data_IF_481300925981
#
_entry.id   IF_481300925981
#
_cell.length_a   1.000
_cell.length_b   1.000
_cell.length_c   1.000
_cell.angle_alpha   90.00
_cell.angle_beta   90.00
_cell.angle_gamma   90.00
#
_symmetry.space_group_name_H-M   'P 1'
#
loop_
_entity.id
_entity.type
_entity.pdbx_description
1 polymer ?
#
# COMPACT_ATOMS: atom_id res chain seq x y z
N UNK A 1 -8.87 0.41 20.96
CA UNK A 1 -8.94 -0.30 22.18
C UNK A 1 -9.85 -1.61 21.86
N UNK A 2 -10.57 -2.56 23.19
CA UNK A 2 -11.08 -3.37 23.15
C UNK A 2 -11.76 -3.83 24.82
N UNK A 3 -13.55 -4.09 24.05
CA UNK A 3 -13.99 -4.49 25.24
C UNK A 3 -13.65 -5.94 26.12
N UNK A 4 -12.91 -5.81 27.12
CA UNK A 4 -12.31 -7.12 27.66
C UNK A 4 -13.87 -7.97 27.86
N UNK A 5 -13.35 -9.44 28.40
CA UNK A 5 -14.20 -10.56 28.91
C UNK A 5 -15.30 -10.16 30.16
N UNK A 6 -14.66 -9.00 31.34
CA UNK A 6 -15.54 -8.30 31.91
C UNK A 6 -16.46 -7.30 31.79
N UNK A 7 -16.66 -6.89 30.33
CA UNK A 7 -17.16 -6.10 29.81
C UNK A 7 -16.61 -4.30 29.77
N UNK A 8 -15.29 -4.20 30.38
CA UNK A 8 -14.70 -3.16 30.63
C UNK A 8 -13.55 -3.07 29.30
N UNK A 9 -13.79 -1.38 28.97
CA UNK A 9 -12.72 -1.29 28.03
C UNK A 9 -11.40 -1.35 28.57
N UNK A 10 -10.42 -1.66 27.34
CA UNK A 10 -8.68 -1.93 27.89
C UNK A 10 -8.41 -1.98 26.77
N UNK A 11 -7.05 -0.83 26.66
CA UNK A 11 -6.07 -0.84 25.75
C UNK A 11 -4.56 -1.70 25.81
N UNK A 12 -4.65 -2.59 26.85
CA UNK A 12 -3.31 -3.55 26.95
C UNK A 12 -3.80 -4.78 26.50
N UNK A 13 -2.55 -5.48 25.89
CA UNK A 13 -3.40 -6.68 25.43
C UNK A 13 -2.08 -7.32 24.79
N UNK A 14 -1.33 -8.86 25.12
CA UNK A 14 -0.70 -9.38 24.26
C UNK A 14 -0.49 -9.63 23.01
N UNK A 15 0.76 -9.68 22.05
CA UNK A 15 0.36 -10.14 20.65
C UNK A 15 -0.55 -9.13 19.92
N UNK A 16 -1.14 -7.94 19.71
CA UNK A 16 -1.52 -7.21 18.86
C UNK A 16 -1.08 -7.42 17.59
N UNK A 17 -1.95 -7.47 16.72
CA UNK A 17 -2.09 -7.79 15.20
C UNK A 17 -1.22 -6.71 14.86
N UNK A 18 -0.86 -5.43 14.55
CA UNK A 18 0.15 -4.04 14.57
C UNK A 18 1.24 -4.94 14.93
N UNK A 19 1.44 -4.81 16.16
CA UNK A 19 2.56 -5.32 16.92
C UNK A 19 3.47 -6.88 15.94
N UNK A 20 2.99 -7.46 16.04
CA UNK A 20 3.45 -8.15 15.32
C UNK A 20 3.35 -8.59 13.50
N UNK A 21 2.67 -7.75 13.26
CA UNK A 21 2.86 -7.14 11.33
C UNK A 21 4.26 -6.81 11.26
N UNK A 22 4.69 -5.46 12.51
CA UNK A 22 5.49 -4.78 12.70
C UNK A 22 6.78 -5.73 12.86
N UNK A 23 7.19 -6.54 13.41
CA UNK A 23 8.00 -7.39 14.18
C UNK A 23 8.37 -8.48 13.25
N UNK A 24 6.87 -9.02 12.32
CA UNK A 24 7.43 -10.16 11.14
C UNK A 24 8.31 -9.02 9.58
N UNK A 25 8.07 -7.74 9.59
CA UNK A 25 8.38 -6.83 8.21
C UNK A 25 10.11 -6.47 8.97
N UNK A 26 10.45 -6.01 10.42
CA UNK A 26 11.30 -6.15 10.84
C UNK A 26 12.49 -7.47 10.79
N UNK A 27 11.63 -8.51 10.78
CA UNK A 27 12.94 -9.63 10.67
C UNK A 27 12.57 -9.85 9.20
N UNK A 28 11.64 -9.98 8.19
CA UNK A 28 12.01 -10.27 7.26
C UNK A 28 12.81 -8.85 6.60
N UNK A 29 13.09 -7.80 6.74
CA UNK A 29 14.51 -6.95 6.33
C UNK A 29 15.67 -7.52 6.61
N UNK A 30 15.51 -7.83 8.01
CA UNK A 30 16.92 -8.23 8.69
C UNK A 30 17.81 -9.59 7.77
N UNK A 31 16.83 -10.77 7.90
CA UNK A 31 17.09 -11.37 7.08
C UNK A 31 17.99 -11.32 5.53
N UNK A 32 16.79 -10.56 4.73
CA UNK A 32 16.99 -10.38 3.63
C UNK A 32 18.36 -9.46 3.34
N UNK A 33 18.53 -8.25 4.44
CA UNK A 33 20.21 -7.45 4.33
C UNK A 33 21.14 -8.48 4.59
N UNK A 34 20.78 -9.64 5.44
CA UNK A 34 21.92 -10.20 6.17
C UNK A 34 22.12 -11.16 4.63
N UNK A 35 21.03 -11.86 3.99
CA UNK A 35 21.74 -12.50 2.95
C UNK A 35 22.21 -11.68 1.93
N UNK A 36 22.14 -10.75 1.40
CA UNK A 36 22.37 -9.81 0.37
C UNK A 36 23.86 -9.24 0.89
N UNK A 37 24.06 -9.17 2.06
CA UNK A 37 25.69 -9.31 2.57
C UNK A 37 26.35 -10.63 2.95
N UNK A 38 25.49 -11.13 2.65
CA UNK A 38 26.59 -12.66 3.10
C UNK A 38 26.84 -12.43 4.56
N UNK A 39 26.11 -12.61 5.42
CA UNK A 39 26.13 -12.48 7.24
C UNK A 39 25.56 -13.51 7.19
N UNK A 40 26.69 -14.14 8.44
CA UNK A 40 26.68 -15.64 9.26
C UNK A 40 26.82 -15.60 10.72
N UNK A 41 25.95 -13.93 10.76
CA UNK A 41 25.77 -13.81 12.83
C UNK A 41 24.85 -14.92 12.87
N UNK A 42 25.66 -15.31 14.32
CA UNK A 42 24.04 -16.17 15.01
C UNK A 42 23.32 -15.80 15.77
N UNK A 43 22.92 -14.10 15.42
CA UNK A 43 22.03 -13.57 15.59
C UNK A 43 20.87 -13.83 14.17
N UNK A 44 20.91 -14.22 13.12
CA UNK A 44 20.17 -14.34 12.48
C UNK A 44 19.54 -15.66 12.27
N UNK A 45 20.35 -16.72 13.06
CA UNK A 45 19.82 -17.50 13.16
C UNK A 45 18.35 -17.50 14.08
N UNK A 46 18.97 -17.03 15.53
CA UNK A 46 17.73 -16.37 16.65
C UNK A 46 17.11 -15.78 15.83
N UNK A 47 16.93 -15.11 14.91
CA UNK A 47 15.76 -14.16 14.17
C UNK A 47 14.63 -15.01 13.63
N UNK A 48 15.92 -16.13 12.82
CA UNK A 48 14.38 -17.02 11.95
C UNK A 48 14.08 -18.02 12.50
N UNK A 49 14.25 -18.35 13.97
CA UNK A 49 13.75 -19.52 15.00
C UNK A 49 12.79 -18.09 15.57
N UNK A 50 12.76 -17.17 15.64
CA UNK A 50 12.02 -16.27 16.25
C UNK A 50 10.91 -15.77 15.59
N UNK A 51 11.30 -15.42 14.62
CA UNK A 51 10.42 -15.08 13.27
C UNK A 51 8.77 -16.09 12.78
N UNK A 52 9.75 -17.46 13.04
CA UNK A 52 9.07 -19.13 13.01
C UNK A 52 7.33 -19.10 14.12
N UNK A 53 7.90 -18.72 15.04
CA UNK A 53 7.15 -18.69 16.33
C UNK A 53 6.17 -17.13 16.21
N UNK A 54 6.32 -16.25 15.99
CA UNK A 54 5.12 -15.43 15.54
C UNK A 54 3.75 -15.82 15.31
N UNK A 55 2.52 -15.48 16.21
CA UNK A 55 1.56 -15.99 15.54
C UNK A 55 0.82 -14.91 14.26
N UNK A 56 0.21 -16.10 13.11
CA UNK A 56 -0.64 -15.69 12.19
C UNK A 56 -1.45 -14.27 12.35
N UNK A 57 -1.32 -13.80 10.93
CA UNK A 57 -2.94 -12.66 11.10
C UNK A 57 -4.31 -13.54 11.29
N UNK A 58 -5.00 -13.16 11.79
CA UNK A 58 -5.86 -14.11 11.62
C UNK A 58 -7.43 -13.49 11.39
N UNK A 59 -8.81 -14.11 11.23
CA UNK A 59 -10.17 -13.51 10.73
C UNK A 59 -10.84 -13.72 11.90
N UNK A 60 -11.47 -12.81 12.17
CA UNK A 60 -12.30 -12.70 13.23
C UNK A 60 -13.98 -13.39 12.66
N UNK A 61 -14.75 -13.78 14.20
CA UNK A 61 -15.94 -14.37 13.76
C UNK A 61 -16.89 -13.42 13.04
N UNK A 62 -16.67 -12.29 12.74
CA UNK A 62 -17.51 -11.69 11.76
C UNK A 62 -17.09 -11.20 10.73
N UNK A 63 -15.53 -11.96 10.45
CA UNK A 63 -15.31 -11.51 8.55
C UNK A 63 -14.37 -10.62 8.45
N UNK A 64 -13.69 -10.14 10.19
CA UNK A 64 -12.80 -8.79 9.69
C UNK A 64 -11.39 -9.38 10.16
N UNK A 65 -10.52 -8.68 9.61
CA UNK A 65 -9.24 -8.77 10.67
C UNK A 65 -9.35 -8.84 12.16
N UNK A 66 -8.51 -9.86 12.25
CA UNK A 66 -8.66 -9.25 13.93
C UNK A 66 -7.68 -8.63 14.26
N UNK A 67 -8.28 -7.64 15.46
CA UNK A 67 -7.07 -6.51 15.75
C UNK A 67 -6.37 -6.36 17.13
N UNK A 68 -6.78 -7.58 17.98
CA UNK A 68 -6.04 -8.58 18.66
C UNK A 68 -5.49 -9.76 18.59
N UNK A 69 -4.69 -10.15 20.11
CA UNK A 69 -5.00 -11.42 19.64
C UNK A 69 -5.78 -12.28 20.19
N UNK A 70 -7.15 -11.94 20.68
CA UNK A 70 -8.40 -12.42 20.64
C UNK A 70 -9.84 -11.93 20.05
N UNK A 71 -10.58 -12.06 19.71
CA UNK A 71 -11.41 -11.87 19.04
C UNK A 71 -12.24 -10.93 19.70
N UNK A 72 -12.16 -9.71 20.54
CA UNK A 72 -12.45 -9.14 21.30
C UNK A 72 -13.92 -8.32 20.62
N UNK A 73 -14.65 -7.84 21.36
CA UNK A 73 -15.43 -6.13 21.00
C UNK A 73 -15.01 -5.21 20.76
N UNK A 74 -15.11 -4.62 19.64
CA UNK A 74 -14.26 -2.79 19.42
C UNK A 74 -15.82 -2.16 19.94
N UNK A 75 -14.93 -0.91 20.76
CA UNK A 75 -16.23 0.03 21.93
C UNK A 75 -16.16 0.72 20.46
N UNK A 76 -15.38 1.21 19.93
CA UNK A 76 -15.68 1.77 18.41
C UNK A 76 -15.51 1.20 16.97
N UNK A 77 -16.28 1.00 16.65
CA UNK A 77 -15.98 0.40 15.20
C UNK A 77 -16.12 1.23 13.82
N UNK A 78 -15.82 2.41 14.15
CA UNK A 78 -15.47 3.48 13.12
C UNK A 78 -13.71 4.53 13.56
N UNK A 79 -13.39 3.41 14.59
CA UNK A 79 -12.59 4.36 14.81
C UNK A 79 -11.49 4.38 14.17
N UNK A 80 -10.88 5.75 13.62
CA UNK A 80 -9.90 6.29 12.70
C UNK A 80 -8.80 5.46 12.30
N UNK A 81 -8.30 5.12 13.40
CA UNK A 81 -7.04 4.06 13.11
C UNK A 81 -7.58 2.34 12.90
N UNK A 82 -6.39 2.17 11.90
CA UNK A 82 -6.84 0.86 10.89
C UNK A 82 -5.33 0.03 11.11
N UNK A 83 -4.95 0.19 12.34
CA UNK A 83 -3.54 -0.38 12.57
C UNK A 83 -2.87 -1.99 12.35
N UNK A 84 -4.47 -2.52 12.63
CA UNK A 84 -4.14 -4.28 12.44
C UNK A 84 -4.06 -4.54 10.42
N UNK A 85 -4.05 -3.65 9.84
CA UNK A 85 -4.13 -3.65 8.64
C UNK A 85 -3.00 -3.29 7.89
N UNK A 86 -2.04 -3.16 8.62
CA UNK A 86 -0.55 -2.75 8.33
C UNK A 86 0.27 -3.10 7.68
N UNK A 87 -0.10 -4.40 7.82
CA UNK A 87 0.86 -6.07 7.34
C UNK A 87 -0.01 -6.16 6.06
N UNK A 88 -1.07 -5.19 4.97
CA UNK A 88 -1.50 -4.96 4.06
C UNK A 88 -0.92 -3.52 3.47
N UNK A 89 -0.58 -2.78 4.22
CA UNK A 89 0.08 -1.48 4.11
C UNK A 89 0.67 -0.62 5.31
N UNK A 90 1.84 -0.09 5.55
CA UNK A 90 2.51 0.08 4.10
C UNK A 90 3.27 -1.13 4.32
N UNK A 91 3.05 -2.47 5.14
CA UNK A 91 3.66 -3.83 5.64
C UNK A 91 3.49 -4.55 3.64
N UNK A 92 4.06 -5.59 4.06
CA UNK A 92 3.58 -6.58 2.69
C UNK A 92 3.81 -7.96 3.09
N UNK A 93 2.94 -7.97 4.64
CA UNK A 93 2.69 -9.60 5.19
C UNK A 93 1.20 -9.59 4.39
N UNK A 94 0.76 -9.26 3.63
CA UNK A 94 -1.31 -9.58 3.32
C UNK A 94 -0.88 -8.86 1.85
N UNK A 95 -0.81 -9.86 1.27
CA UNK A 95 -0.70 -9.48 -0.53
C UNK A 95 -1.95 -10.24 -1.65
N UNK A 96 -2.78 -9.50 -2.33
CA UNK A 96 -3.74 -10.33 -3.15
C UNK A 96 -3.05 -11.63 -3.33
N UNK A 97 -1.99 -11.93 -3.89
CA UNK A 97 -1.20 -13.18 -4.81
C UNK A 97 -1.09 -14.12 -3.91
N UNK A 98 -0.52 -13.63 -2.69
CA UNK A 98 -0.19 -14.77 -1.69
C UNK A 98 -1.43 -15.11 -0.27
N UNK A 99 -1.81 -14.10 -0.24
CA UNK A 99 -3.12 -14.13 1.21
C UNK A 99 -4.87 -13.66 1.07
N UNK A 100 -4.85 -14.17 -0.10
CA UNK A 100 -5.98 -13.73 -0.63
C UNK A 100 -7.65 -13.40 0.06
N UNK A 101 -7.47 -14.61 0.78
CA UNK A 101 -8.65 -14.83 2.11
C UNK A 101 -8.51 -13.45 3.38
N UNK A 102 -7.20 -13.06 3.13
CA UNK A 102 -6.40 -12.10 4.04
C UNK A 102 -6.89 -10.33 3.37
N UNK A 103 -6.76 -10.35 2.38
CA UNK A 103 -7.59 -9.32 1.60
C UNK A 103 -8.73 -9.00 1.70
N UNK A 104 -9.80 -10.13 1.51
CA UNK A 104 -11.41 -10.32 1.78
C UNK A 104 -11.55 -10.06 3.10
N UNK A 105 -11.07 -10.56 4.09
CA UNK A 105 -11.14 -9.96 5.52
C UNK A 105 -10.77 -8.39 5.48
N UNK A 106 -9.79 -8.05 4.96
CA UNK A 106 -9.30 -6.53 4.83
C UNK A 106 -10.24 -5.65 4.63
N UNK A 107 -10.94 -6.03 2.91
CA UNK A 107 -11.45 -5.36 2.30
C UNK A 107 -13.07 -5.37 3.07
N UNK A 108 -13.55 -6.21 4.35
CA UNK A 108 -14.77 -6.05 4.96
C UNK A 108 -14.14 -5.20 6.31
N UNK A 109 -12.80 -5.09 7.10
CA UNK A 109 -12.15 -4.44 8.07
C UNK A 109 -12.48 -3.07 7.90
N UNK A 110 -12.40 -2.97 6.11
CA UNK A 110 -12.36 -1.47 5.91
C UNK A 110 -13.70 -0.87 5.57
N UNK A 111 -15.10 -1.62 5.22
CA UNK A 111 -16.02 -1.22 5.24
C UNK A 111 -16.54 -0.92 6.38
N UNK A 112 -16.40 -1.98 7.94
CA UNK A 112 -16.79 -1.79 8.64
C UNK A 112 -16.14 -0.78 9.78
N UNK A 113 -14.78 -0.47 9.41
CA UNK A 113 -14.30 0.86 9.96
C UNK A 113 -14.70 2.65 9.08
N UNK A 114 -15.47 1.89 8.25
CA UNK A 114 -16.03 3.08 7.22
C UNK A 114 -15.44 4.36 7.05
N UNK A 115 -15.51 5.01 5.92
CA UNK A 115 -15.04 6.46 5.37
C UNK A 115 -14.36 7.57 6.06
N UNK A 116 -14.82 8.25 7.19
CA UNK A 116 -14.69 8.91 7.95
C UNK A 116 -13.65 9.17 8.51
N UNK A 117 -13.32 9.86 8.83
CA UNK A 117 -11.91 10.38 10.27
C UNK A 117 -10.80 11.61 9.51
N UNK A 118 -9.69 12.09 10.20
CA UNK A 118 -9.20 12.95 9.74
C UNK A 118 -7.98 12.63 9.09
N UNK A 119 -7.52 13.37 8.00
CA UNK A 119 -7.05 13.32 6.50
C UNK A 119 -6.28 12.23 6.78
N UNK A 120 -5.17 12.14 7.73
CA UNK A 120 -3.92 10.91 7.80
C UNK A 120 -5.03 9.60 7.57
N UNK A 121 -6.06 9.60 8.27
CA UNK A 121 -6.69 8.28 8.20
C UNK A 121 -7.59 8.10 6.50
N UNK A 122 -8.09 8.97 6.16
CA UNK A 122 -8.76 9.14 4.66
C UNK A 122 -7.41 8.49 4.09
N UNK A 123 -6.32 9.34 3.77
CA UNK A 123 -5.28 8.87 3.15
C UNK A 123 -4.28 7.47 3.04
N UNK A 124 -4.77 7.28 4.28
CA UNK A 124 -4.19 5.73 4.70
C UNK A 124 -5.30 4.68 4.10
N UNK A 125 -6.40 5.22 4.09
CA UNK A 125 -7.76 3.94 3.63
C UNK A 125 -7.67 4.28 2.32
N UNK A 126 -7.16 5.02 1.41
CA UNK A 126 -7.29 5.17 0.17
C UNK A 126 -6.08 4.25 -0.23
N UNK A 127 -4.48 4.23 0.25
CA UNK A 127 -3.75 3.07 0.03
C UNK A 127 -4.03 1.73 0.46
N UNK A 128 -4.57 1.70 1.35
CA UNK A 128 -5.34 0.52 1.56
C UNK A 128 -6.17 -0.49 0.59
N UNK A 129 -7.38 0.25 -0.04
CA UNK A 129 -8.02 0.04 -1.23
C UNK A 129 -7.00 -0.24 -2.65
N UNK A 130 -6.24 0.98 -2.46
CA UNK A 130 -5.28 0.37 -3.82
C UNK A 130 -4.12 -1.01 -3.60
N UNK A 131 -3.89 -1.19 -2.65
CA UNK A 131 -3.37 -2.45 -2.05
C UNK A 131 -4.06 -3.78 -2.48
N UNK A 132 -5.58 -2.89 -2.37
CA UNK A 132 -6.55 -4.17 -2.47
C UNK A 132 -7.17 -4.72 -4.02
N UNK A 133 -6.83 -3.94 -4.81
CA UNK A 133 -6.32 -3.62 -6.30
C UNK A 133 -8.43 -2.44 -6.58
N UNK A 134 -8.89 -2.14 -5.14
CA UNK A 134 -10.15 -1.97 -5.50
C UNK A 134 -10.55 -0.60 -5.49
N UNK A 135 -10.33 0.06 -6.99
CA UNK A 135 -10.16 1.49 -7.31
C UNK A 135 -11.22 2.62 -7.43
N UNK A 136 -12.51 1.57 -7.21
CA UNK A 136 -13.37 2.43 -7.08
C UNK A 136 -13.59 3.08 -5.16
N UNK A 137 -13.12 2.50 -4.07
CA UNK A 137 -13.07 2.89 -3.28
C UNK A 137 -11.84 3.82 -2.66
N UNK A 138 -10.82 3.46 -3.17
CA UNK A 138 -9.45 3.98 -3.27
C UNK A 138 -9.86 5.62 -3.82
N UNK A 139 -10.23 5.76 -5.19
CA UNK A 139 -10.89 6.90 -6.17
C UNK A 139 -11.99 7.43 -4.91
N UNK A 140 -12.66 7.00 -4.33
CA UNK A 140 -13.67 7.67 -2.99
C UNK A 140 -12.47 8.69 -2.17
N UNK A 141 -12.05 7.65 -1.52
CA UNK A 141 -11.14 8.10 -0.08
C UNK A 141 -10.29 9.71 -0.75
N UNK A 142 -9.49 9.45 -2.56
CA UNK A 142 -9.27 10.47 -2.58
C UNK A 142 -10.17 11.74 -2.63
N UNK A 143 -11.48 11.25 -3.04
CA UNK A 143 -12.42 12.66 -3.50
C UNK A 143 -12.34 12.87 -1.99
N UNK A 144 -12.76 12.30 -0.75
CA UNK A 144 -13.41 12.39 0.30
C UNK A 144 -11.99 13.20 1.46
N UNK A 145 -11.45 13.34 0.97
CA UNK A 145 -9.80 14.07 1.19
C UNK A 145 -9.85 15.59 0.93
N UNK A 146 -10.89 16.03 -0.15
CA UNK A 146 -11.04 17.20 -1.18
C UNK A 146 -12.20 18.07 -0.60
N UNK A 147 -12.48 17.39 0.81
CA UNK A 147 -13.70 18.29 1.19
C UNK A 147 -12.69 19.27 1.94
N UNK A 148 -13.65 20.77 1.49
CA UNK A 148 -13.18 21.87 2.19
C UNK A 148 -13.57 21.99 3.89
N UNK A 149 -12.60 22.43 4.68
CA UNK A 149 -12.29 22.07 6.18
C UNK A 149 -12.63 23.65 6.45
N UNK A 150 -13.60 24.29 7.20
CA UNK A 150 -13.42 25.51 7.49
C UNK A 150 -12.98 25.93 8.62
N UNK A 151 -11.61 26.75 9.13
CA UNK A 151 -10.57 26.84 10.12
C UNK A 151 -12.01 27.51 11.42
N UNK A 152 -12.84 28.30 10.84
CA UNK A 152 -13.47 28.80 11.91
C UNK A 152 -14.71 28.14 12.47
N UNK A 153 -15.44 27.10 12.19
CA UNK A 153 -15.94 26.12 12.09
C UNK A 153 -15.52 24.45 12.03
N UNK A 154 -14.20 24.38 12.36
CA UNK A 154 -13.97 22.82 12.59
C UNK A 154 -14.62 21.53 14.13
N UNK A 155 -14.88 20.72 13.43
CA UNK A 155 -15.52 19.35 14.17
C UNK A 155 -13.96 18.59 14.54
N UNK A 156 -13.98 17.71 15.66
CA UNK A 156 -13.07 16.99 15.85
C UNK A 156 -13.07 15.65 14.66
N UNK A 157 -11.69 15.46 14.37
CA UNK A 157 -11.88 14.17 13.34
C UNK A 157 -12.20 14.60 12.25
N UNK A 158 -12.66 15.84 11.63
CA UNK A 158 -13.14 15.93 10.29
C UNK A 158 -12.26 16.70 9.22
N UNK A 159 -11.68 15.36 8.51
CA UNK A 159 -10.89 15.25 7.76
C UNK A 159 -11.07 16.28 6.38
N UNK A 160 -10.38 16.62 5.65
CA UNK A 160 -10.14 17.75 4.40
C UNK A 160 -9.15 18.31 4.33
N UNK A 161 -9.26 19.58 3.34
CA UNK A 161 -8.06 20.58 2.70
C UNK A 161 -8.79 22.06 3.52
N UNK A 162 -8.03 22.67 3.63
CA UNK A 162 -8.22 23.98 4.10
C UNK A 162 -8.28 24.72 2.72
N UNK A 163 -8.33 25.65 2.54
CA UNK A 163 -8.21 26.76 1.41
C UNK A 163 -6.88 27.10 1.04
N UNK A 164 -5.74 26.58 1.63
CA UNK A 164 -4.53 26.69 1.14
C UNK A 164 -3.79 25.03 0.71
N UNK A 165 -4.79 24.44 0.31
CA UNK A 165 -4.83 22.76 0.27
C UNK A 165 -3.27 21.76 1.39
N UNK A 166 -3.52 22.77 2.49
CA UNK A 166 -3.18 21.78 3.82
C UNK A 166 -4.47 20.94 4.14
N UNK A 167 -3.73 19.88 4.70
CA UNK A 167 -4.69 18.89 5.40
C UNK A 167 -5.28 18.87 6.35
N UNK A 168 -6.21 18.71 7.00
CA UNK A 168 -7.14 18.91 8.33
C UNK A 168 -7.06 17.94 9.04
N UNK A 169 -6.39 17.47 10.39
CA UNK A 169 -6.85 16.56 11.61
C UNK A 169 -8.50 16.82 11.50
N UNK A 170 -8.92 17.96 12.25
CA UNK A 170 -8.13 19.53 12.45
C UNK A 170 -7.56 19.28 13.43
N UNK A 171 -6.70 20.24 13.94
CA UNK A 171 -6.20 21.43 13.10
C UNK A 171 -5.18 20.52 11.94
N UNK A 172 -4.40 21.92 11.02
CA UNK A 172 -3.34 21.43 9.92
C UNK A 172 -2.51 20.07 10.88
N UNK A 173 -2.27 18.96 9.43
CA UNK A 173 -1.64 17.91 10.02
C UNK A 173 -1.27 17.18 8.26
N UNK A 174 0.25 17.45 8.30
CA UNK A 174 0.66 17.59 7.09
C UNK A 174 0.79 16.27 6.16
N UNK A 175 0.86 15.37 7.54
CA UNK A 175 0.73 13.58 7.06
C UNK A 175 -0.22 12.81 5.35
N UNK A 176 -1.29 13.85 5.51
CA UNK A 176 -2.24 13.22 4.24
C UNK A 176 -2.03 14.33 3.27
N UNK A 177 -1.11 15.48 2.75
CA UNK A 177 -0.84 15.54 2.03
C UNK A 177 0.58 15.08 1.29
N UNK A 178 1.45 14.48 2.08
CA UNK A 178 2.31 13.29 2.10
C UNK A 178 1.39 12.12 1.68
N UNK A 179 0.53 11.70 2.42
CA UNK A 179 -0.08 10.19 1.94
C UNK A 179 -1.16 10.13 0.80
N UNK A 180 -1.77 11.52 0.46
CA UNK A 180 -1.90 11.36 -0.72
C UNK A 180 -1.42 11.82 -2.26
N UNK A 181 -0.22 11.68 -1.97
CA UNK A 181 0.80 11.23 -3.49
C UNK A 181 1.28 9.98 -3.14
N UNK A 182 1.54 9.29 -2.03
CA UNK A 182 1.79 8.17 -1.73
C UNK A 182 0.54 6.97 -2.24
N UNK A 183 -0.89 7.72 -2.00
CA UNK A 183 -1.90 6.24 -2.40
C UNK A 183 -2.12 6.64 -3.75
N UNK A 184 -1.90 8.03 -4.90
CA UNK A 184 -1.86 8.14 -6.04
C UNK A 184 -1.05 7.58 -6.78
N UNK A 185 0.14 7.10 -5.88
CA UNK A 185 1.27 6.34 -7.09
C UNK A 185 1.30 4.93 -6.63
N UNK A 186 0.40 4.40 -5.76
CA UNK A 186 0.37 2.39 -5.57
C UNK A 186 -1.38 2.51 -5.97
N UNK A 187 -1.77 3.76 -6.57
CA UNK A 187 -3.27 2.91 -7.36
C UNK A 187 -2.65 2.83 -8.83
N UNK A 188 -1.41 3.75 -9.23
CA UNK A 188 -0.78 3.52 -10.76
C UNK A 188 0.45 2.88 -10.94
N UNK A 189 1.11 2.33 -9.80
CA UNK A 189 2.13 1.11 -9.75
C UNK A 189 2.04 0.93 -8.20
N UNK A 190 2.45 -0.74 -8.00
CA UNK A 190 2.83 -1.10 -6.74
C UNK A 190 4.22 -1.96 -7.59
N UNK A 191 5.04 -2.70 -6.51
CA UNK A 191 6.29 -3.38 -7.19
C UNK A 191 6.59 -4.20 -5.60
N UNK A 192 7.40 -5.21 -6.04
CA UNK A 192 8.13 -6.07 -5.29
C UNK A 192 9.48 -6.21 -5.57
N UNK A 193 10.91 -6.22 -5.49
CA UNK A 193 12.07 -6.52 -5.84
C UNK A 193 12.18 -7.26 -7.43
N UNK A 194 11.11 -8.05 -7.68
CA UNK A 194 10.83 -8.79 -8.67
C UNK A 194 9.83 -8.61 -9.59
N UNK A 195 8.47 -8.01 -8.87
CA UNK A 195 7.95 -7.81 -9.84
C UNK A 195 6.83 -5.94 -9.95
N UNK A 196 6.56 -5.85 -11.06
CA UNK A 196 5.66 -4.39 -11.33
C UNK A 196 4.48 -4.79 -11.83
N UNK A 197 3.57 -4.08 -10.92
CA UNK A 197 2.27 -4.31 -11.04
C UNK A 197 1.48 -3.12 -11.31
N UNK A 198 0.96 -2.75 -13.05
CA UNK A 198 0.54 -1.78 -13.63
C UNK A 198 -0.61 -1.45 -13.14
N UNK A 199 -0.74 -0.02 -13.62
CA UNK A 199 -2.38 0.50 -12.86
C UNK A 199 -3.54 -0.74 -12.55
N UNK A 200 -2.68 -1.03 -10.97
CA UNK A 200 -3.55 -1.92 -10.11
C UNK A 200 -4.57 -1.50 -9.28
N UNK A 201 -4.98 -0.17 -9.17
CA UNK A 201 -6.16 0.49 -8.95
C UNK A 201 -6.40 1.50 -9.36
N UNK A 202 -6.21 1.72 -11.05
CA UNK A 202 -6.51 2.94 -11.61
C UNK A 202 -8.36 3.23 -11.96
N UNK A 203 -8.99 3.84 -11.70
CA UNK A 203 -10.47 4.30 -11.43
C UNK A 203 -10.36 4.76 -12.99
N UNK A 204 -10.79 3.63 -13.98
CA UNK A 204 -10.73 3.96 -15.03
C UNK A 204 -11.78 4.76 -16.23
N UNK A 205 -13.18 4.45 -14.88
CA UNK A 205 -14.18 5.61 -15.61
C UNK A 205 -14.20 7.07 -15.35
N UNK A 206 -12.97 7.27 -14.45
CA UNK A 206 -12.99 8.60 -13.66
C UNK A 206 -11.51 8.99 -14.30
N UNK A 207 -10.73 8.42 -14.41
CA UNK A 207 -8.79 8.77 -15.53
C UNK A 207 -8.66 8.06 -16.62
N UNK A 208 -9.93 8.25 -17.20
CA UNK A 208 -9.89 7.40 -18.60
C UNK A 208 -8.75 7.61 -19.20
N UNK A 209 -7.90 8.58 -19.66
CA UNK A 209 -7.24 8.86 -20.23
C UNK A 209 -6.04 9.71 -19.37
N UNK A 210 -4.37 9.62 -19.15
CA UNK A 210 -4.01 9.99 -18.30
C UNK A 210 -2.25 9.73 -18.81
N UNK A 211 -1.20 10.14 -17.97
CA UNK A 211 0.50 9.93 -18.21
C UNK A 211 0.71 10.25 -16.58
N UNK A 212 1.53 9.21 -16.16
CA UNK A 212 2.70 9.81 -14.81
C UNK A 212 3.81 9.45 -15.39
N UNK A 213 5.29 9.96 -15.38
CA UNK A 213 6.64 9.78 -15.24
C UNK A 213 7.23 10.10 -14.16
N UNK A 214 8.73 8.90 -14.41
CA UNK A 214 9.18 9.23 -13.24
C UNK A 214 8.92 8.33 -11.74
N UNK A 215 7.83 7.50 -12.04
CA UNK A 215 7.38 6.92 -10.62
C UNK A 215 8.58 5.55 -10.28
N UNK A 216 8.93 5.63 -9.47
CA UNK A 216 10.39 4.43 -8.95
C UNK A 216 9.74 3.44 -8.12
N UNK A 217 9.99 2.55 -8.81
CA UNK A 217 9.91 1.07 -8.10
C UNK A 217 11.16 0.30 -7.34
N UNK A 218 10.67 -0.75 -6.63
CA UNK A 218 12.05 -1.46 -6.11
C UNK A 218 12.74 -1.90 -6.84
N UNK A 219 13.95 -2.27 -6.26
CA UNK A 219 14.97 -2.52 -7.17
C UNK A 219 15.73 -1.05 -8.46
N UNK A 220 15.57 -0.35 -7.68
CA UNK A 220 15.83 0.56 -8.93
C UNK A 220 15.17 0.97 -10.05
N UNK A 221 14.37 0.48 -9.91
CA UNK A 221 13.38 0.84 -11.31
C UNK A 221 12.63 2.24 -11.38
N UNK A 222 12.63 2.69 -12.60
CA UNK A 222 12.06 3.84 -12.80
C UNK A 222 10.46 3.46 -14.17
N UNK A 223 9.72 3.98 -13.90
CA UNK A 223 8.25 3.87 -14.83
C UNK A 223 7.77 5.26 -14.82
N UNK A 224 7.69 5.44 -16.46
CA UNK A 224 6.78 5.95 -16.96
C UNK A 224 5.33 5.13 -18.03
N UNK A 225 4.58 5.93 -17.38
CA UNK A 225 2.99 4.76 -17.85
C UNK A 225 2.13 5.86 -18.39
N UNK A 226 1.18 5.42 -19.50
CA UNK A 226 0.63 6.38 -20.56
C UNK A 226 -1.00 5.45 -20.42
N UNK A 227 -1.98 6.23 -20.22
CA UNK A 227 -3.08 5.32 -20.86
C UNK A 227 -4.43 5.85 -21.28
N UNK A 228 -5.21 5.17 -22.38
CA UNK A 228 -6.14 5.58 -22.73
C UNK A 228 -7.31 4.84 -22.76
N UNK A 229 -8.50 5.37 -22.64
CA UNK A 229 -10.10 4.70 -22.37
C UNK A 229 -10.18 3.52 -21.40
N UNK A 230 -9.37 4.19 -19.75
CA UNK A 230 -8.76 3.27 -19.03
C UNK A 230 -8.07 2.31 -19.01
N UNK A 231 -7.22 1.70 -20.35
CA UNK A 231 -6.15 0.75 -20.54
C UNK A 231 -4.99 1.42 -20.92
N UNK A 232 -4.12 0.34 -20.26
CA UNK A 232 -2.67 0.61 -20.49
C UNK A 232 -2.28 0.90 -22.06
N UNK A 233 -2.10 1.88 -22.35
CA UNK A 233 -1.09 2.27 -24.07
C UNK A 233 0.14 2.04 -24.01
N UNK A 234 0.89 2.44 -23.31
CA UNK A 234 2.62 2.32 -23.15
C UNK A 234 3.01 2.11 -21.54
N UNK A 235 3.92 1.68 -21.21
CA UNK A 235 4.75 1.89 -19.81
C UNK A 235 6.09 1.81 -20.84
N UNK A 236 7.13 2.75 -20.58
CA UNK A 236 8.37 2.63 -20.24
C UNK A 236 9.49 2.25 -18.90
N UNK A 237 9.93 1.16 -18.91
CA UNK A 237 11.27 1.23 -17.60
C UNK A 237 12.07 1.26 -17.89
N UNK A 238 13.15 1.39 -17.04
CA UNK A 238 14.32 1.97 -16.76
C UNK A 238 15.01 1.07 -15.75
N UNK A 239 16.33 0.92 -15.43
CA UNK A 239 17.39 0.96 -14.07
C UNK A 239 18.47 1.87 -14.57
N UNK A 240 18.68 2.66 -13.89
CA UNK A 240 20.56 3.44 -14.14
C UNK A 240 21.28 2.89 -14.08
N UNK A 241 21.83 1.98 -12.69
CA UNK A 241 22.88 1.24 -12.98
C UNK A 241 23.27 -0.09 -12.83
N UNK A 242 21.73 -0.75 -12.97
CA UNK A 242 21.69 -2.20 -12.11
C UNK A 242 21.11 -2.51 -13.48
N UNK A 243 21.42 -3.69 -14.15
CA UNK A 243 20.58 -5.22 -14.60
C UNK A 243 20.13 -5.29 -13.45
N UNK A 244 18.41 -6.16 -14.04
CA UNK A 244 17.97 -6.55 -13.45
C UNK A 244 16.80 -7.33 -14.01
N UNK A 245 15.93 -8.42 -13.53
CA UNK A 245 15.02 -9.24 -13.72
C UNK A 245 13.97 -8.98 -13.44
N UNK A 246 12.30 -8.34 -14.16
CA UNK A 246 11.44 -7.70 -13.87
C UNK A 246 10.21 -8.82 -13.98
N UNK A 247 9.34 -8.72 -13.56
CA UNK A 247 8.16 -9.35 -13.97
C UNK A 247 7.03 -8.25 -14.05
N UNK A 248 6.53 -8.30 -15.26
CA UNK A 248 5.31 -6.92 -15.42
C UNK A 248 3.98 -8.03 -15.15
N UNK A 249 2.73 -7.29 -14.34
CA UNK A 249 1.53 -7.47 -14.48
C UNK A 249 0.88 -6.82 -14.62
N UNK A 250 -0.14 -6.74 -15.91
CA UNK A 250 -1.54 -5.97 -16.21
C UNK A 250 -2.30 -6.96 -16.70
N UNK A 251 -3.36 -6.49 -15.82
CA UNK A 251 -4.82 -7.21 -15.92
C UNK A 251 -4.85 -8.87 -16.20
N UNK A 252 -4.22 -9.38 -15.49
CA UNK A 252 -3.76 -10.68 -15.37
C UNK A 252 -3.02 -11.49 -16.34
N UNK A 253 -2.42 -10.52 -17.21
CA UNK A 253 -1.18 -10.73 -18.08
C UNK A 253 -0.11 -10.50 -17.36
N UNK A 254 1.31 -11.95 -17.21
CA UNK A 254 2.46 -11.80 -16.98
C UNK A 254 3.42 -11.62 -18.03
N UNK A 255 4.65 -10.93 -18.10
CA UNK A 255 5.58 -11.07 -18.60
C UNK A 255 6.83 -10.76 -18.35
N UNK A 256 7.86 -11.56 -18.28
CA UNK A 256 9.23 -11.80 -17.68
C UNK A 256 10.15 -10.54 -18.61
N UNK A 257 10.63 -9.48 -17.60
CA UNK A 257 11.28 -8.94 -18.99
C UNK A 257 13.21 -8.53 -18.14
N UNK A 258 14.07 -8.47 -19.16
CA UNK A 258 15.72 -8.53 -18.61
C UNK A 258 15.44 -7.07 -19.24
N UNK A 259 15.95 -6.31 -18.17
CA UNK A 259 15.97 -4.40 -18.03
C UNK A 259 17.63 -4.52 -17.49
N UNK A 260 18.12 -3.78 -18.76
CA UNK A 260 19.58 -3.85 -18.73
C UNK A 260 19.94 -2.13 -18.24
N UNK A 261 20.83 -1.78 -17.44
CA UNK A 261 21.20 -0.50 -17.06
C UNK A 261 21.31 0.47 -18.35
N UNK A 262 20.89 2.25 -18.07
CA UNK A 262 20.94 2.71 -19.27
C UNK A 262 20.09 2.54 -20.09
N UNK A 263 19.29 2.02 -19.92
CA UNK A 263 18.24 1.21 -21.75
C UNK A 263 16.56 1.94 -20.92
N UNK A 264 16.03 2.00 -21.69
CA UNK A 264 14.66 2.03 -21.72
C UNK A 264 14.07 1.44 -22.45
N UNK A 265 13.12 0.07 -21.46
CA UNK A 265 12.38 -0.33 -22.41
C UNK A 265 10.62 -0.38 -22.17
N UNK A 266 10.07 -0.45 -23.73
CA UNK A 266 8.68 0.35 -23.60
C UNK A 266 8.12 -1.13 -24.21
N UNK A 267 6.79 -1.02 -23.28
CA UNK A 267 5.92 -2.03 -23.23
C UNK A 267 4.21 -1.74 -24.34
N UNK A 268 4.05 -2.41 -25.15
CA UNK A 268 2.52 -1.94 -25.27
C UNK A 268 1.30 -2.69 -24.72
N UNK A 269 0.22 -2.52 -24.96
CA UNK A 269 -0.79 -3.07 -23.52
C UNK A 269 -1.37 -4.55 -23.73
N UNK A 270 0.03 -5.05 -24.51
CA UNK A 270 -0.11 -6.65 -24.64
C UNK A 270 1.20 -7.20 -24.04
N UNK A 271 1.75 -5.84 -23.18
CA UNK A 271 3.28 -6.48 -22.28
C UNK A 271 4.28 -6.85 -23.63
N UNK A 272 3.74 -6.22 -24.91
CA UNK A 272 4.68 -6.84 -25.78
C UNK A 272 5.94 -5.83 -26.22
N UNK A 273 7.28 -5.66 -26.25
CA UNK A 273 8.59 -4.94 -26.15
C UNK A 273 8.18 -4.31 -27.30
N UNK A 274 8.07 -2.74 -27.77
CA UNK A 274 8.08 -2.47 -29.14
C UNK A 274 8.74 -1.31 -29.39
N UNK A 275 9.43 -0.74 -28.29
CA UNK A 275 10.78 -0.14 -28.10
C UNK A 275 11.77 -0.23 -26.93
N UNK A 276 13.20 -0.35 -27.77
CA UNK A 276 14.38 0.35 -27.01
C UNK A 276 15.19 1.23 -27.24
N UNK A 277 15.42 1.91 -26.26
CA UNK A 277 16.44 2.87 -26.46
C UNK A 277 17.44 3.15 -25.52
N UNK A 278 18.74 4.18 -25.60
CA UNK A 278 19.42 4.33 -24.23
C UNK A 278 19.19 5.76 -23.69
N UNK A 279 18.51 5.89 -22.63
CA UNK A 279 19.01 6.97 -21.97
C UNK A 279 19.73 7.98 -21.94
N UNK A 280 19.36 8.89 -22.71
CA UNK A 280 20.07 10.36 -22.81
C UNK A 280 20.13 10.73 -21.88
N UNK A 281 21.66 10.80 -21.35
CA UNK A 281 21.69 11.36 -19.64
C UNK A 281 21.67 12.62 -20.52
N UNK A 282 20.84 13.70 -20.06
CA UNK A 282 20.57 15.35 -20.13
C UNK A 282 21.94 15.71 -18.81
N UNK A 283 23.12 16.15 -18.68
CA UNK A 283 23.62 16.82 -17.48
C UNK A 283 22.30 17.97 -16.59
#
# INVERSE_FOLDING_TARGET
MFMSPEGKQASVSYSATMDIAIIKEVFSAFISASEILGSQDALLTKVQEAQSKLPPTKIARDGSIMEWAQDFEDPDPHHRHVSHLFGLFPGHTITVDKTPELCKAADYTLFKRGEEGPGWSTTWKASLWARLHNSEHAYRMIKHLIDLVDPDHEADYEGGLYSNLFTAHPPFQIDANFGFSAAIAEMLVQSTTKDLFLLPALPRDKWANGCVKGLKARGGVTVNICWKEGDLHEVGIWSKDQNSIQRLHYRGSTVMTNISAGRVFTFNRQLKCVKTYCVSIGN
#
